data_IF_767862871631
#
_entry.id   IF_767862871631
#
_cell.length_a   1.000
_cell.length_b   1.000
_cell.length_c   1.000
_cell.angle_alpha   90.00
_cell.angle_beta   90.00
_cell.angle_gamma   90.00
#
_symmetry.space_group_name_H-M   'P 1'
#
loop_
_entity.id
_entity.type
_entity.pdbx_description
1 polymer ?
#
# COMPACT_ATOMS: atom_id res chain seq x y z
N UNK A 1 -2.79 -32.00 -15.37
CA UNK A 1 -1.37 -31.76 -14.84
C UNK A 1 -1.65 -31.93 -12.98
N UNK A 2 -1.21 -32.93 -12.40
CA UNK A 2 -0.93 -33.17 -10.70
C UNK A 2 0.30 -32.83 -10.49
N UNK A 3 0.11 -32.02 -9.46
CA UNK A 3 0.92 -31.57 -8.28
C UNK A 3 1.65 -32.81 -7.91
N UNK A 4 2.99 -32.82 -7.48
CA UNK A 4 3.79 -33.78 -7.48
C UNK A 4 4.36 -33.66 -6.02
N UNK A 5 4.47 -34.11 -5.27
CA UNK A 5 4.87 -33.54 -3.44
C UNK A 5 6.06 -34.50 -3.30
N UNK A 6 7.02 -34.10 -3.37
CA UNK A 6 8.06 -35.43 -2.48
C UNK A 6 8.37 -35.20 -0.88
N UNK A 7 7.46 -33.63 -0.37
CA UNK A 7 7.32 -33.98 1.05
C UNK A 7 5.82 -33.45 1.15
N UNK A 8 5.32 -33.54 2.16
CA UNK A 8 3.80 -32.79 2.43
C UNK A 8 3.98 -31.42 2.13
N UNK A 9 2.96 -30.82 1.75
CA UNK A 9 2.69 -29.45 1.78
C UNK A 9 1.58 -28.89 2.48
N UNK A 10 2.04 -27.83 3.46
CA UNK A 10 1.22 -27.20 4.33
C UNK A 10 0.55 -25.98 3.72
N UNK A 11 -0.66 -25.75 3.11
CA UNK A 11 -1.24 -24.54 2.80
C UNK A 11 -1.56 -23.68 3.86
N UNK A 12 -1.67 -22.49 4.58
CA UNK A 12 -1.74 -22.23 5.45
C UNK A 12 -2.17 -20.70 5.69
N UNK A 13 -2.95 -19.91 6.07
CA UNK A 13 -3.50 -18.42 6.55
C UNK A 13 -3.44 -17.96 7.94
N UNK A 14 -2.68 -16.50 8.15
CA UNK A 14 -2.83 -16.73 9.49
C UNK A 14 -3.62 -14.78 9.47
N UNK A 15 -5.04 -15.06 10.57
CA UNK A 15 -5.53 -13.60 10.76
C UNK A 15 -4.75 -12.87 12.03
N UNK A 16 -4.24 -11.84 12.32
CA UNK A 16 -3.76 -11.12 12.68
C UNK A 16 -4.32 -10.04 13.43
N UNK A 17 -4.25 -9.31 14.75
CA UNK A 17 -4.26 -8.03 15.39
C UNK A 17 -4.04 -6.90 14.46
N UNK A 18 -3.17 -6.94 13.31
CA UNK A 18 -3.05 -6.11 12.47
C UNK A 18 -1.75 -6.32 11.20
N UNK A 19 -1.09 -5.25 10.58
CA UNK A 19 -0.36 -5.76 9.61
C UNK A 19 1.31 -5.63 9.98
N UNK A 20 1.92 -5.15 11.45
CA UNK A 20 2.95 -4.83 11.85
C UNK A 20 3.33 -6.54 12.04
N UNK A 21 4.38 -6.81 11.34
CA UNK A 21 5.10 -7.68 12.01
C UNK A 21 5.57 -8.10 12.99
N UNK A 22 6.52 -6.82 13.36
CA UNK A 22 6.90 -7.02 15.00
C UNK A 22 6.15 -6.49 16.16
N UNK A 23 5.15 -6.20 15.87
CA UNK A 23 4.25 -5.35 16.71
C UNK A 23 2.49 -6.37 17.31
N UNK A 24 2.52 -6.49 15.76
CA UNK A 24 1.27 -8.04 16.19
C UNK A 24 0.98 -9.29 16.15
N UNK A 25 0.01 -10.12 16.42
CA UNK A 25 0.03 -11.20 17.25
C UNK A 25 -0.82 -11.90 16.43
N UNK A 26 -1.01 -13.14 16.13
CA UNK A 26 -1.83 -14.01 15.45
C UNK A 26 -3.04 -14.21 16.08
N UNK A 27 -4.11 -14.20 15.69
CA UNK A 27 -5.11 -14.26 16.43
C UNK A 27 -6.07 -15.76 15.51
N UNK A 28 -5.98 -16.37 14.76
CA UNK A 28 -5.87 -17.09 14.03
C UNK A 28 -4.92 -18.04 13.02
N UNK A 29 -4.81 -19.46 13.42
CA UNK A 29 -3.91 -19.35 12.33
C UNK A 29 -4.69 -21.25 11.37
N UNK A 30 -4.86 -21.34 10.35
CA UNK A 30 -5.86 -22.31 9.54
C UNK A 30 -4.75 -22.66 8.60
N UNK A 31 -4.09 -24.32 8.76
CA UNK A 31 -3.53 -24.85 7.75
C UNK A 31 -4.20 -26.14 6.86
N UNK A 32 -3.78 -26.36 6.05
CA UNK A 32 -4.66 -27.86 5.38
C UNK A 32 -3.07 -28.33 4.67
N UNK A 33 -3.04 -29.50 5.35
CA UNK A 33 -1.76 -30.54 4.86
C UNK A 33 -1.87 -31.45 4.26
N UNK A 34 -1.30 -31.47 2.55
CA UNK A 34 -1.99 -32.23 1.71
C UNK A 34 -0.53 -33.15 1.53
N UNK A 35 -0.43 -34.33 2.06
CA UNK A 35 0.37 -35.54 1.72
C UNK A 35 0.99 -35.52 0.39
N UNK A 36 2.13 -36.79 0.44
CA UNK A 36 2.14 -37.20 -0.96
C UNK A 36 1.34 -38.12 -1.57
N UNK A 37 1.11 -38.91 -0.67
CA UNK A 37 -0.42 -39.55 -1.31
C UNK A 37 -1.68 -38.96 -1.83
N UNK A 38 -1.58 -37.58 -1.35
CA UNK A 38 -2.93 -36.88 -2.00
C UNK A 38 -3.90 -36.82 -0.59
N UNK A 39 -3.86 -37.20 0.39
CA UNK A 39 -4.66 -37.04 1.64
C UNK A 39 -4.95 -35.89 2.22
N UNK A 40 -5.77 -34.96 2.78
CA UNK A 40 -5.33 -33.94 3.34
C UNK A 40 -6.15 -34.04 5.04
N UNK A 41 -5.37 -32.96 5.57
CA UNK A 41 -5.97 -32.99 7.29
C UNK A 41 -5.61 -31.07 7.23
N UNK A 42 -6.94 -31.31 8.29
CA UNK A 42 -7.42 -29.64 8.42
C UNK A 42 -6.49 -29.42 9.85
N UNK A 43 -5.91 -28.48 10.34
CA UNK A 43 -5.38 -27.25 11.73
C UNK A 43 -6.13 -26.20 11.40
N UNK A 44 -6.99 -25.90 12.45
CA UNK A 44 -7.95 -24.57 12.19
C UNK A 44 -8.13 -23.78 14.01
N UNK A 45 -7.21 -23.20 14.36
CA UNK A 45 -7.36 -22.50 15.74
C UNK A 45 -7.56 -21.27 15.77
N UNK A 46 -8.35 -20.59 16.41
CA UNK A 46 -8.31 -19.23 17.12
C UNK A 46 -7.18 -19.26 17.99
N UNK A 47 -6.41 -18.22 18.23
CA UNK A 47 -5.42 -17.73 19.21
C UNK A 47 -5.74 -16.46 19.95
N UNK A 48 -5.55 -17.00 21.26
CA UNK A 48 -5.19 -15.47 22.62
C UNK A 48 -4.03 -14.71 21.71
N UNK A 49 -4.61 -13.38 20.91
CA UNK A 49 -3.53 -12.61 20.88
C UNK A 49 -2.79 -11.89 22.13
N UNK A 50 -2.96 -12.47 23.25
CA UNK A 50 -2.96 -11.19 24.44
C UNK A 50 -2.67 -9.99 24.68
N UNK A 51 -3.52 -9.28 23.77
CA UNK A 51 -3.78 -8.38 23.48
C UNK A 51 -5.36 -7.99 22.74
N UNK A 52 -5.64 -6.36 23.17
CA UNK A 52 -6.76 -6.06 22.25
C UNK A 52 -6.95 -6.21 20.69
N UNK A 53 -7.73 -6.59 20.14
CA UNK A 53 -7.84 -6.74 18.62
C UNK A 53 -8.36 -5.20 18.54
N UNK A 54 -7.94 -4.31 17.36
CA UNK A 54 -8.38 -3.21 17.30
C UNK A 54 -9.83 -3.39 16.98
N UNK A 55 -11.20 -2.78 16.58
CA UNK A 55 -12.16 -2.83 16.13
C UNK A 55 -12.79 -3.20 14.60
N UNK A 56 -11.28 -2.28 14.07
CA UNK A 56 -11.75 -2.38 12.46
C UNK A 56 -11.23 -3.78 12.03
N UNK A 57 -10.16 -4.44 13.03
CA UNK A 57 -9.84 -5.80 12.88
C UNK A 57 -10.75 -7.00 13.09
N UNK A 58 -11.38 -6.83 13.95
CA UNK A 58 -12.42 -7.38 14.50
C UNK A 58 -13.60 -7.93 13.40
N UNK A 59 -14.04 -6.28 12.39
CA UNK A 59 -14.49 -6.30 11.48
C UNK A 59 -14.58 -6.97 9.96
N UNK A 60 -12.99 -6.92 9.81
CA UNK A 60 -12.33 -7.87 8.93
C UNK A 60 -12.46 -9.25 9.15
N UNK A 61 -12.26 -9.81 9.77
CA UNK A 61 -11.93 -11.30 10.10
C UNK A 61 -13.05 -11.78 11.08
N UNK A 62 -13.71 -11.09 11.17
CA UNK A 62 -15.14 -11.96 12.64
C UNK A 62 -15.06 -12.04 13.63
N UNK A 63 -13.57 -11.89 14.40
CA UNK A 63 -12.82 -12.70 15.61
C UNK A 63 -13.17 -11.77 16.60
N UNK A 64 -14.21 -11.92 17.23
CA UNK A 64 -13.98 -10.69 18.77
C UNK A 64 -12.83 -11.28 19.76
N UNK A 65 -12.72 -9.95 20.51
CA UNK A 65 -12.02 -10.19 21.90
C UNK A 65 -12.63 -10.86 22.42
N UNK A 66 -14.07 -11.33 22.58
CA UNK A 66 -14.59 -12.26 23.48
C UNK A 66 -13.94 -13.94 23.32
N UNK A 67 -14.25 -13.99 22.12
CA UNK A 67 -13.74 -14.74 21.53
C UNK A 67 -12.24 -15.06 21.62
N UNK A 68 -11.23 -14.40 20.89
CA UNK A 68 -9.51 -14.42 21.09
C UNK A 68 -9.50 -14.84 22.78
N UNK A 69 -10.28 -14.31 23.92
CA UNK A 69 -9.41 -14.27 25.28
C UNK A 69 -10.12 -15.49 25.99
N UNK A 70 -11.10 -16.66 25.09
CA UNK A 70 -11.57 -17.76 25.47
C UNK A 70 -10.69 -18.95 24.96
N UNK A 71 -9.78 -18.84 23.69
CA UNK A 71 -8.17 -19.44 23.07
C UNK A 71 -7.31 -19.81 23.63
N UNK A 72 -6.98 -20.56 23.16
CA UNK A 72 -5.54 -21.09 24.31
C UNK A 72 -4.30 -19.96 23.31
N UNK A 73 -3.40 -19.51 23.77
CA UNK A 73 -2.14 -18.50 23.50
C UNK A 73 -1.34 -18.97 22.38
N UNK A 74 -0.53 -18.33 21.78
CA UNK A 74 -0.05 -19.07 20.38
C UNK A 74 1.24 -20.10 21.72
N UNK A 75 1.33 -19.81 22.30
CA UNK A 75 2.70 -21.06 23.37
C UNK A 75 2.40 -22.15 23.92
N UNK A 76 1.08 -22.31 24.03
CA UNK A 76 0.06 -23.60 24.36
C UNK A 76 -0.10 -23.88 22.84
N UNK A 77 -0.68 -23.02 21.74
CA UNK A 77 -0.27 -24.22 20.67
C UNK A 77 0.63 -24.59 19.84
N UNK A 78 1.79 -23.62 20.04
CA UNK A 78 2.94 -23.92 19.19
C UNK A 78 3.72 -25.56 19.42
N UNK A 79 3.84 -26.23 20.37
CA UNK A 79 3.70 -27.48 19.90
C UNK A 79 2.87 -28.05 19.17
N UNK A 80 1.84 -28.38 18.98
CA UNK A 80 0.93 -28.76 18.42
C UNK A 80 1.06 -28.43 16.42
N UNK A 81 1.25 -26.88 16.52
CA UNK A 81 1.75 -26.55 15.09
C UNK A 81 2.83 -26.69 14.44
N UNK A 82 3.84 -26.65 15.42
CA UNK A 82 4.60 -27.54 14.96
C UNK A 82 4.73 -28.77 14.56
N UNK A 83 4.32 -29.52 15.42
CA UNK A 83 4.22 -31.14 14.98
C UNK A 83 3.24 -31.37 14.04
N UNK A 84 1.98 -30.53 13.57
CA UNK A 84 1.82 -30.56 12.45
C UNK A 84 1.81 -30.04 11.35
N UNK A 85 2.98 -28.79 10.95
CA UNK A 85 3.76 -28.67 9.94
C UNK A 85 4.85 -30.02 9.99
N UNK A 86 5.30 -30.42 10.61
CA UNK A 86 6.50 -31.35 10.66
C UNK A 86 7.78 -30.81 9.93
N UNK A 87 8.23 -32.08 8.73
CA UNK A 87 8.77 -31.66 7.69
C UNK A 87 8.17 -30.87 6.16
N UNK A 88 6.83 -30.65 6.47
CA UNK A 88 5.87 -30.15 5.29
C UNK A 88 6.68 -29.19 4.88
N UNK A 89 6.84 -28.95 3.25
CA UNK A 89 7.07 -27.57 2.77
C UNK A 89 5.60 -26.89 3.27
N UNK A 90 5.62 -25.42 2.81
CA UNK A 90 5.00 -24.13 2.92
C UNK A 90 4.51 -23.43 1.72
N UNK A 91 3.31 -23.28 1.81
CA UNK A 91 2.74 -22.63 0.64
C UNK A 91 1.35 -21.50 1.61
N UNK A 92 1.00 -20.40 0.65
CA UNK A 92 -0.08 -19.47 1.03
C UNK A 92 -0.50 -18.37 0.10
N UNK A 93 -0.62 -17.31 -0.05
CA UNK A 93 -1.23 -16.34 -0.77
C UNK A 93 -0.61 -14.75 -0.31
N UNK A 94 0.52 -13.85 -0.73
CA UNK A 94 1.30 -13.29 -0.16
C UNK A 94 2.29 -13.62 1.21
N UNK A 95 2.46 -14.99 1.64
CA UNK A 95 2.60 -15.43 2.54
C UNK A 95 4.24 -15.12 2.68
N UNK A 96 5.15 -15.51 1.91
CA UNK A 96 6.47 -14.86 1.72
C UNK A 96 7.05 -13.38 2.17
N UNK A 97 5.72 -12.86 2.48
CA UNK A 97 5.88 -11.43 3.01
C UNK A 97 5.09 -10.83 4.30
N UNK A 98 4.17 -11.83 4.24
CA UNK A 98 3.15 -11.27 5.62
C UNK A 98 3.48 -12.71 6.50
N UNK A 99 2.63 -14.13 6.43
CA UNK A 99 2.22 -14.83 7.15
C UNK A 99 3.66 -15.54 7.84
N UNK A 100 4.39 -15.93 6.63
CA UNK A 100 6.02 -16.71 7.11
C UNK A 100 6.69 -15.75 8.14
N UNK A 101 7.02 -14.71 7.52
CA UNK A 101 7.40 -13.65 8.86
C UNK A 101 6.63 -13.20 9.97
N UNK A 102 5.65 -13.35 10.18
CA UNK A 102 4.66 -13.09 11.45
C UNK A 102 5.02 -14.98 12.04
N UNK A 103 4.44 -15.85 11.24
CA UNK A 103 4.28 -17.01 11.88
C UNK A 103 5.94 -17.28 12.71
N UNK A 104 6.89 -17.06 11.99
CA UNK A 104 8.42 -17.00 12.82
C UNK A 104 8.79 -16.11 13.89
N UNK A 105 8.31 -15.18 13.52
CA UNK A 105 8.20 -13.95 14.87
C UNK A 105 7.61 -14.10 15.93
N UNK A 106 6.44 -14.83 15.61
CA UNK A 106 5.50 -15.53 17.27
C UNK A 106 6.05 -16.89 17.73
N UNK A 107 6.05 -17.27 16.98
CA UNK A 107 6.85 -19.22 17.44
C UNK A 107 8.25 -18.61 18.10
N UNK A 108 9.32 -17.59 17.98
CA UNK A 108 10.63 -16.92 18.68
C UNK A 108 9.70 -16.15 20.05
N UNK A 109 8.98 -15.59 19.60
CA UNK A 109 8.45 -15.03 20.72
C UNK A 109 7.96 -15.94 22.06
N UNK A 110 7.73 -16.90 21.36
CA UNK A 110 7.05 -17.60 22.61
C UNK A 110 7.84 -18.62 23.15
N UNK A 111 9.20 -18.60 22.40
CA UNK A 111 10.34 -19.43 23.04
C UNK A 111 10.52 -21.16 22.06
N UNK A 112 9.74 -20.54 21.19
CA UNK A 112 9.81 -22.08 20.24
C UNK A 112 11.02 -21.93 19.02
N UNK A 113 11.47 -22.55 18.31
CA UNK A 113 12.82 -22.54 17.63
C UNK A 113 12.49 -22.66 15.95
N UNK A 114 11.80 -22.10 15.38
CA UNK A 114 11.02 -21.64 14.15
C UNK A 114 12.04 -22.25 12.98
N UNK A 115 13.04 -22.66 13.19
CA UNK A 115 14.18 -22.69 12.09
C UNK A 115 13.53 -23.77 10.63
N UNK A 116 12.83 -22.75 9.65
CA UNK A 116 12.49 -23.13 8.43
C UNK A 116 13.14 -22.85 7.26
N UNK A 117 14.27 -23.26 7.64
CA UNK A 117 15.23 -22.92 6.49
C UNK A 117 15.61 -24.38 5.11
N UNK A 118 15.22 -25.13 6.06
CA UNK A 118 14.55 -26.83 4.88
C UNK A 118 13.57 -26.89 4.48
N UNK A 119 12.59 -25.98 4.03
CA UNK A 119 11.26 -25.76 3.90
C UNK A 119 11.27 -25.31 2.02
N UNK A 120 11.22 -25.61 1.41
CA UNK A 120 10.48 -25.02 0.03
C UNK A 120 9.38 -23.87 0.44
N UNK A 121 8.89 -22.60 -0.08
CA UNK A 121 8.16 -21.60 0.18
C UNK A 121 7.27 -21.47 -1.38
N UNK A 122 6.04 -21.79 -1.36
CA UNK A 122 5.20 -21.61 -2.25
C UNK A 122 4.21 -20.31 -2.03
N UNK A 123 4.57 -18.94 -2.20
CA UNK A 123 3.83 -18.07 -2.67
C UNK A 123 2.85 -18.19 -3.65
N UNK A 124 1.62 -18.36 -3.45
CA UNK A 124 0.42 -18.51 -5.11
C UNK A 124 0.00 -16.80 -5.39
N UNK A 125 0.16 -15.87 -4.68
CA UNK A 125 -0.20 -14.71 -5.40
C UNK A 125 1.42 -14.01 -6.43
N UNK A 126 2.76 -14.56 -5.63
CA UNK A 126 3.93 -14.70 -6.49
C UNK A 126 3.95 -15.11 -7.78
N UNK A 127 2.89 -16.63 -7.80
CA UNK A 127 2.62 -17.57 -9.30
C UNK A 127 2.14 -16.60 -10.10
N UNK A 128 0.47 -15.93 -9.45
CA UNK A 128 -0.16 -15.34 -9.94
C UNK A 128 0.29 -13.87 -10.77
N UNK A 129 1.14 -13.52 -9.54
CA UNK A 129 1.52 -12.00 -10.77
C UNK A 129 2.29 -12.37 -11.39
N UNK A 130 3.47 -13.22 -11.38
CA UNK A 130 4.27 -13.82 -12.70
C UNK A 130 3.58 -14.60 -13.73
N UNK A 131 2.41 -14.84 -13.56
CA UNK A 131 1.36 -15.59 -15.02
C UNK A 131 0.42 -14.46 -15.10
N UNK A 132 -0.44 -14.24 -14.39
CA UNK A 132 -1.16 -13.04 -15.04
C UNK A 132 -0.36 -11.91 -15.38
N UNK A 133 0.08 -11.32 -16.35
CA UNK A 133 0.47 -10.09 -16.76
C UNK A 133 -0.12 -8.52 -16.90
N UNK A 134 0.05 -7.63 -16.50
CA UNK A 134 -0.42 -6.30 -16.16
C UNK A 134 0.03 -5.45 -17.60
N UNK A 135 0.14 -6.02 -18.55
CA UNK A 135 0.15 -5.71 -19.74
C UNK A 135 -1.23 -5.10 -20.62
N UNK A 136 -0.94 -4.30 -21.57
CA UNK A 136 -2.22 -3.99 -22.77
C UNK A 136 -2.34 -5.22 -23.66
N UNK A 137 -1.56 -6.34 -23.77
CA UNK A 137 -1.84 -7.41 -24.37
C UNK A 137 -2.62 -8.70 -23.76
N UNK A 138 -2.54 -8.45 -22.35
CA UNK A 138 -3.19 -9.44 -21.22
C UNK A 138 -4.85 -8.62 -21.25
N UNK A 139 -4.77 -7.49 -20.86
CA UNK A 139 -5.61 -7.07 -20.67
C UNK A 139 -6.61 -7.01 -21.98
N UNK A 140 -6.44 -6.99 -23.31
CA UNK A 140 -6.96 -7.09 -24.18
C UNK A 140 -7.43 -8.16 -24.69
N UNK A 141 -6.54 -9.46 -24.02
CA UNK A 141 -7.21 -10.90 -24.06
C UNK A 141 -7.85 -11.38 -23.37
N UNK A 142 -7.97 -10.36 -22.21
CA UNK A 142 -8.94 -10.75 -20.83
C UNK A 142 -10.12 -10.08 -21.01
N UNK A 143 -10.54 -8.65 -21.77
CA UNK A 143 -11.42 -7.85 -21.60
C UNK A 143 -12.63 -7.61 -22.76
N UNK A 144 -11.46 -8.47 -24.10
CA UNK A 144 -12.13 -8.53 -25.68
C UNK A 144 -12.26 -9.82 -25.81
N UNK A 145 -11.42 -10.70 -25.57
CA UNK A 145 -11.20 -12.28 -26.15
C UNK A 145 -10.06 -12.42 -27.04
N UNK A 146 -9.21 -11.33 -27.88
CA UNK A 146 -8.79 -11.47 -28.78
C UNK A 146 -7.56 -11.24 -28.24
N UNK A 147 -6.35 -12.03 -29.16
CA UNK A 147 -4.83 -11.73 -28.71
C UNK A 147 -4.68 -10.18 -29.64
N UNK A 148 -3.22 -9.80 -28.85
CA UNK A 148 -2.84 -8.45 -29.47
C UNK A 148 -1.77 -8.76 -30.52
N UNK A 149 -1.87 -8.61 -31.82
CA UNK A 149 -1.00 -9.57 -32.55
C UNK A 149 -0.16 -7.95 -33.15
N UNK A 150 -0.09 -7.16 -32.87
CA UNK A 150 0.77 -5.63 -33.58
C UNK A 150 1.33 -4.78 -32.03
N UNK A 151 1.86 -5.38 -31.46
CA UNK A 151 2.42 -4.63 -29.88
C UNK A 151 3.64 -3.66 -30.47
N UNK A 152 3.53 -2.56 -29.50
CA UNK A 152 4.54 -1.57 -30.13
C UNK A 152 4.33 -0.60 -31.56
N UNK A 153 3.42 -0.84 -31.76
CA UNK A 153 2.62 0.19 -32.34
C UNK A 153 1.74 1.33 -32.50
N UNK A 154 1.90 2.23 -32.14
CA UNK A 154 1.32 3.49 -31.16
C UNK A 154 -0.02 3.87 -31.51
N UNK A 155 -0.45 3.57 -32.41
CA UNK A 155 -2.01 3.77 -33.85
C UNK A 155 -2.75 2.24 -32.61
N UNK A 156 -1.70 1.47 -32.94
CA UNK A 156 -2.43 0.31 -32.76
C UNK A 156 -2.85 -0.19 -31.39
N UNK A 157 -2.02 0.10 -30.21
CA UNK A 157 -1.78 0.57 -29.20
C UNK A 157 -3.08 1.37 -28.53
N UNK A 158 -3.57 2.38 -28.60
CA UNK A 158 -4.08 3.42 -28.71
C UNK A 158 -5.60 3.00 -28.80
N UNK A 159 -6.04 2.36 -30.22
CA UNK A 159 -7.24 1.21 -30.41
C UNK A 159 -7.73 0.22 -29.66
N UNK A 160 -6.33 -0.45 -29.25
CA UNK A 160 -6.89 -1.92 -28.20
C UNK A 160 -7.40 -1.29 -26.84
N UNK A 161 -6.14 0.32 -26.54
CA UNK A 161 -6.43 0.43 -25.45
C UNK A 161 -7.99 1.29 -25.16
N UNK A 162 -8.66 1.77 -26.21
CA UNK A 162 -9.97 2.20 -26.45
C UNK A 162 -11.21 0.81 -26.32
N UNK A 163 -10.81 -0.07 -27.21
CA UNK A 163 -11.35 -1.20 -27.49
C UNK A 163 -11.73 -1.73 -25.45
N UNK A 164 -10.31 -2.11 -24.96
CA UNK A 164 -10.22 -2.30 -23.34
C UNK A 164 -10.79 -1.73 -22.30
N UNK A 165 -11.18 -0.02 -22.66
CA UNK A 165 -12.21 0.96 -21.77
C UNK A 165 -13.58 0.67 -22.07
N UNK A 166 -13.60 0.56 -23.25
CA UNK A 166 -15.12 0.04 -23.69
C UNK A 166 -15.94 -1.11 -22.52
N UNK A 167 -14.95 -2.21 -23.20
CA UNK A 167 -14.98 -3.56 -22.70
C UNK A 167 -14.99 -3.51 -20.71
N UNK A 168 -14.14 -3.00 -20.25
CA UNK A 168 -14.66 -2.47 -18.92
C UNK A 168 -15.71 -1.75 -18.30
N UNK A 169 -15.62 -0.84 -19.20
CA UNK A 169 -17.08 -0.11 -18.49
C UNK A 169 -18.47 -0.73 -18.81
N UNK A 170 -18.58 -1.80 -20.32
CA UNK A 170 -19.43 -2.82 -20.38
C UNK A 170 -20.15 -3.96 -19.22
N UNK A 171 -18.61 -4.36 -18.69
CA UNK A 171 -18.35 -5.19 -17.61
C UNK A 171 -18.99 -5.22 -16.31
N UNK A 172 -18.13 -3.86 -16.00
CA UNK A 172 -18.05 -3.35 -14.43
C UNK A 172 -19.19 -2.34 -14.31
N UNK A 173 -20.48 -3.28 -13.43
CA UNK A 173 -21.92 -2.46 -13.00
C UNK A 173 -21.43 -1.14 -12.15
N UNK A 174 -20.60 -0.91 -11.76
CA UNK A 174 -20.23 0.05 -10.86
C UNK A 174 -18.69 0.76 -11.44
N UNK A 175 -18.81 0.98 -12.70
CA UNK A 175 -18.23 1.53 -13.39
C UNK A 175 -18.55 2.93 -14.78
N UNK A 176 -18.86 3.70 -14.13
CA UNK A 176 -19.38 4.99 -15.28
C UNK A 176 -19.01 5.35 -16.04
N UNK A 177 -19.82 5.54 -17.55
CA UNK A 177 -19.01 5.89 -18.56
C UNK A 177 -18.86 7.69 -18.86
N UNK A 178 -18.48 8.04 -17.72
CA UNK A 178 -18.71 9.58 -17.51
C UNK A 178 -17.23 9.95 -17.39
N UNK A 179 -16.50 10.39 -18.29
CA UNK A 179 -14.60 10.89 -18.04
C UNK A 179 -14.12 10.84 -16.41
N UNK A 180 -15.28 12.34 -15.86
CA UNK A 180 -14.64 12.57 -14.78
C UNK A 180 -14.68 11.28 -14.07
N UNK A 181 -15.92 10.74 -13.55
CA UNK A 181 -15.69 10.04 -13.00
C UNK A 181 -14.48 8.90 -13.30
N UNK A 182 -14.48 8.44 -14.38
CA UNK A 182 -13.08 7.57 -14.89
C UNK A 182 -11.88 8.06 -14.63
N UNK A 183 -11.48 9.41 -14.38
CA UNK A 183 -11.00 10.00 -13.62
C UNK A 183 -10.28 9.50 -12.55
N UNK A 184 -11.34 9.87 -11.96
CA UNK A 184 -11.53 10.05 -10.29
C UNK A 184 -10.93 8.64 -9.70
N UNK A 185 -11.43 7.50 -10.39
CA UNK A 185 -11.79 6.34 -10.32
C UNK A 185 -10.43 5.41 -10.47
N UNK A 186 -9.52 5.79 -11.69
CA UNK A 186 -8.31 5.40 -12.26
C UNK A 186 -7.12 6.28 -11.47
N UNK A 187 -7.13 7.33 -10.51
CA UNK A 187 -6.50 7.95 -9.61
C UNK A 187 -6.00 7.23 -9.00
N UNK A 188 -4.03 6.62 -8.64
CA UNK A 188 -3.56 5.74 -7.93
C UNK A 188 -3.27 6.13 -6.22
N UNK A 189 -4.03 7.76 -6.14
CA UNK A 189 -3.58 8.05 -4.76
C UNK A 189 -4.80 9.24 -4.28
N UNK A 190 -5.86 9.35 -2.91
CA UNK A 190 -6.12 10.25 -2.22
C UNK A 190 -5.60 11.57 -2.38
N UNK A 191 -4.45 11.78 -2.72
CA UNK A 191 -3.92 13.31 -3.04
C UNK A 191 -4.09 13.86 -4.74
N UNK A 192 -4.70 15.58 -4.55
CA UNK A 192 -4.42 15.75 -5.88
C UNK A 192 -3.09 16.16 -6.39
N UNK A 193 -2.51 15.87 -7.37
CA UNK A 193 -1.24 15.93 -7.46
C UNK A 193 -1.21 17.04 -8.36
N UNK A 194 -0.30 18.02 -7.89
CA UNK A 194 0.28 19.55 -8.57
C UNK A 194 1.06 18.56 -9.60
N UNK A 195 1.92 18.25 -9.67
CA UNK A 195 2.57 17.73 -11.49
C UNK A 195 2.39 16.40 -11.41
N UNK A 196 2.44 16.38 -12.94
CA UNK A 196 2.03 14.81 -13.85
C UNK A 196 3.25 13.96 -13.39
N UNK A 197 4.27 14.16 -12.78
CA UNK A 197 4.99 12.87 -12.61
C UNK A 197 4.96 12.47 -10.62
N UNK A 198 4.10 13.25 -9.97
CA UNK A 198 3.70 13.09 -8.72
C UNK A 198 4.60 13.58 -7.54
N UNK A 199 5.36 14.77 -8.04
CA UNK A 199 6.74 14.65 -6.64
C UNK A 199 5.80 15.67 -6.04
N UNK A 200 4.97 16.66 -6.12
CA UNK A 200 4.13 17.76 -5.61
C UNK A 200 2.42 17.43 -5.73
N UNK A 201 2.37 17.29 -4.47
CA UNK A 201 0.52 17.39 -4.53
C UNK A 201 -0.09 18.22 -3.38
N UNK A 202 -1.52 18.53 -3.36
CA UNK A 202 -2.51 18.79 -2.51
C UNK A 202 -2.44 18.38 -0.72
N UNK A 203 -2.44 18.92 0.07
CA UNK A 203 -3.00 18.29 1.22
C UNK A 203 -3.98 18.55 1.47
N UNK A 204 -4.61 18.27 2.83
CA UNK A 204 -5.86 18.42 3.40
C UNK A 204 -6.65 19.90 3.25
N UNK A 205 -5.25 20.60 3.05
CA UNK A 205 -5.55 22.26 3.64
C UNK A 205 -5.55 23.00 2.26
N UNK A 206 -5.36 22.05 0.76
CA UNK A 206 -5.16 22.85 -0.16
C UNK A 206 -3.56 23.21 -0.46
N UNK A 207 -2.52 23.51 0.53
CA UNK A 207 -0.93 23.34 0.53
C UNK A 207 -0.69 22.54 -0.60
N UNK A 208 0.50 23.23 -1.44
CA UNK A 208 1.19 22.10 -1.75
C UNK A 208 2.24 21.43 -1.24
N UNK A 209 2.25 19.98 -1.24
CA UNK A 209 3.61 19.72 -0.19
C UNK A 209 4.53 18.38 -0.90
N UNK A 210 5.89 18.23 -0.46
CA UNK A 210 6.64 17.45 -1.29
C UNK A 210 5.85 16.10 -1.33
N UNK A 211 5.74 15.13 -2.18
CA UNK A 211 5.24 14.02 -2.00
C UNK A 211 6.59 12.77 -2.25
N UNK A 212 7.56 12.83 -2.04
CA UNK A 212 8.15 11.43 -2.07
C UNK A 212 9.62 12.20 -1.09
N UNK A 213 10.55 11.50 -0.94
CA UNK A 213 12.12 11.65 -0.14
C UNK A 213 11.35 12.01 1.74
N UNK A 214 13.09 12.47 1.59
CA UNK A 214 13.08 12.95 3.44
C UNK A 214 11.99 14.03 3.71
N UNK A 215 11.07 15.01 3.09
CA UNK A 215 10.28 15.88 3.39
C UNK A 215 9.15 15.62 2.57
N UNK A 216 8.79 14.17 2.13
CA UNK A 216 7.34 13.77 2.07
C UNK A 216 6.34 14.49 2.85
N UNK A 217 5.18 15.00 3.08
CA UNK A 217 3.74 15.89 3.58
C UNK A 217 4.27 16.97 4.17
N UNK A 218 5.62 17.55 3.81
CA UNK A 218 5.32 19.03 4.37
C UNK A 218 5.62 19.83 2.85
N UNK A 219 4.76 20.89 3.37
CA UNK A 219 4.85 22.07 2.63
C UNK A 219 6.48 22.62 2.11
N UNK A 220 6.07 23.29 0.92
CA UNK A 220 7.07 23.55 0.19
C UNK A 220 7.49 24.90 0.75
N UNK A 221 6.67 25.69 1.78
CA UNK A 221 7.24 26.88 2.51
C UNK A 221 7.90 26.19 3.72
N UNK A 222 7.45 25.28 4.25
CA UNK A 222 7.99 24.62 5.38
C UNK A 222 9.98 23.74 5.34
N UNK A 223 9.51 23.02 3.95
CA UNK A 223 10.87 23.15 3.73
C UNK A 223 11.93 24.02 3.12
N UNK A 224 11.51 24.84 2.45
CA UNK A 224 12.05 26.80 2.56
C UNK A 224 12.63 27.12 3.45
N UNK A 225 11.61 27.27 4.93
CA UNK A 225 12.01 27.93 5.78
C UNK A 225 13.64 26.93 7.05
N UNK A 226 12.82 25.62 6.54
CA UNK A 226 14.41 24.46 7.26
C UNK A 226 15.50 24.46 6.74
N UNK A 227 15.16 24.37 5.52
CA UNK A 227 16.18 23.97 3.99
C UNK A 227 16.47 24.51 3.30
N UNK A 228 16.64 25.94 3.11
CA UNK A 228 16.21 27.07 1.77
C UNK A 228 17.23 26.31 0.40
N UNK A 229 18.34 25.65 0.13
CA UNK A 229 18.98 24.55 -0.48
C UNK A 229 18.17 23.71 -1.24
N UNK A 230 17.53 23.29 -1.12
CA UNK A 230 16.48 22.16 -1.49
C UNK A 230 16.02 22.50 -2.83
N UNK A 231 15.11 23.64 -2.69
CA UNK A 231 14.62 24.34 -3.88
C UNK A 231 15.65 24.29 -4.74
N UNK A 232 16.99 25.14 -4.75
CA UNK A 232 18.05 25.00 -5.94
C UNK A 232 18.59 23.71 -5.93
N UNK A 233 18.42 22.68 -5.41
CA UNK A 233 19.21 20.97 -5.42
C UNK A 233 17.34 21.00 -6.55
N UNK A 234 16.25 20.82 -6.48
CA UNK A 234 15.50 19.99 -7.16
C UNK A 234 15.07 20.51 -8.71
N UNK A 235 15.58 22.30 -9.33
CA UNK A 235 15.63 22.81 -10.04
C UNK A 235 17.05 22.20 -11.14
N UNK A 236 18.07 21.81 -10.62
CA UNK A 236 19.02 21.18 -10.67
C UNK A 236 19.25 19.40 -10.78
N UNK A 237 18.87 19.03 -10.09
CA UNK A 237 18.40 17.45 -10.01
C UNK A 237 17.57 17.29 -11.05
N UNK A 238 17.45 15.51 -11.61
CA UNK A 238 17.13 15.32 -12.36
C UNK A 238 15.32 14.62 -12.16
N UNK A 239 14.35 15.83 -11.96
CA UNK A 239 13.31 15.98 -12.44
C UNK A 239 12.62 16.18 -13.65
N UNK A 240 11.36 16.35 -13.83
CA UNK A 240 10.44 16.79 -15.39
C UNK A 240 10.60 17.81 -15.29
N UNK A 241 10.78 18.70 -16.34
CA UNK A 241 10.63 20.12 -16.92
C UNK A 241 9.06 20.97 -16.12
N UNK A 242 8.01 19.91 -15.68
CA UNK A 242 6.51 19.89 -14.88
C UNK A 242 6.82 20.18 -13.72
N UNK A 243 7.14 19.13 -13.07
CA UNK A 243 7.97 19.14 -11.72
C UNK A 243 8.26 20.58 -11.24
N UNK A 244 10.05 21.14 -12.40
CA UNK A 244 10.32 21.90 -11.53
C UNK A 244 9.39 23.69 -12.14
N UNK A 245 8.71 23.22 -12.65
CA UNK A 245 7.63 24.31 -13.42
C UNK A 245 6.98 24.58 -12.57
N UNK A 246 5.82 23.59 -11.76
CA UNK A 246 4.88 23.88 -10.61
C UNK A 246 5.75 24.30 -9.32
N UNK A 247 6.78 23.43 -9.60
CA UNK A 247 8.09 24.62 -8.21
C UNK A 247 7.98 25.87 -8.41
N UNK A 248 8.16 26.32 -9.25
CA UNK A 248 8.74 27.62 -9.40
C UNK A 248 7.37 28.59 -9.27
N UNK A 249 6.64 28.31 -9.92
CA UNK A 249 4.84 28.86 -9.56
C UNK A 249 4.92 28.58 -7.92
N UNK A 250 4.58 27.96 -7.14
CA UNK A 250 4.56 27.70 -5.88
C UNK A 250 5.28 29.04 -5.37
N UNK A 251 6.95 28.67 -5.33
CA UNK A 251 7.84 29.32 -5.01
C UNK A 251 7.37 30.98 -5.26
N UNK A 252 7.20 31.08 -6.23
CA UNK A 252 6.72 32.95 -6.68
C UNK A 252 5.20 33.37 -6.00
N UNK A 253 4.18 32.36 -5.75
CA UNK A 253 3.57 32.22 -4.90
C UNK A 253 3.95 33.03 -3.48
N UNK A 254 4.54 32.05 -2.79
CA UNK A 254 5.41 32.44 -1.17
C UNK A 254 6.01 33.86 -1.16
N UNK A 255 6.96 33.78 -2.16
CA UNK A 255 7.87 35.55 -2.44
C UNK A 255 6.48 36.27 -2.25
N UNK A 256 5.85 36.06 -2.65
CA UNK A 256 4.50 37.30 -2.96
C UNK A 256 3.57 37.87 -1.83
N UNK A 257 3.08 36.49 -1.25
CA UNK A 257 2.70 36.46 -0.09
C UNK A 257 3.75 36.99 1.07
N UNK A 258 4.85 36.61 1.36
CA UNK A 258 5.99 37.18 2.18
C UNK A 258 5.66 38.72 1.81
N UNK A 259 5.92 39.35 0.58
CA UNK A 259 6.12 40.53 0.38
C UNK A 259 4.58 41.64 1.11
N UNK A 260 3.59 40.81 0.68
CA UNK A 260 2.11 41.35 1.08
C UNK A 260 1.96 41.96 2.33
N UNK A 261 2.25 40.40 2.99
CA UNK A 261 2.78 40.68 4.97
C UNK A 261 3.32 41.61 5.11
N UNK A 262 5.01 41.68 5.10
CA UNK A 262 5.44 42.68 5.20
C UNK A 262 4.57 44.40 4.49
N UNK A 263 4.42 44.74 3.74
CA UNK A 263 3.66 45.97 3.27
C UNK A 263 2.73 46.14 4.60
N UNK A 264 1.55 44.95 4.51
CA UNK A 264 0.25 45.27 5.32
C UNK A 264 1.30 45.18 7.17
N UNK A 265 1.99 44.79 7.71
CA UNK A 265 2.76 44.86 8.45
C UNK A 265 3.29 46.49 8.70
N UNK A 266 4.06 47.09 7.80
CA UNK A 266 4.48 48.16 7.49
C UNK A 266 3.40 49.53 7.66
N UNK A 267 2.14 49.08 6.81
CA UNK A 267 1.35 50.23 6.92
C UNK A 267 0.13 50.51 8.31
N UNK A 268 0.32 48.74 9.11
CA UNK A 268 -0.63 48.58 10.51
C UNK A 268 0.44 49.47 11.72
N UNK A 269 1.73 49.30 10.92
CA UNK A 269 2.71 50.30 12.12
C UNK A 269 2.77 51.62 12.33
N UNK A 270 2.53 52.17 10.40
CA UNK A 270 2.30 53.54 10.29
C UNK A 270 0.95 54.10 10.56
N UNK A 271 0.11 53.57 10.40
CA UNK A 271 -1.12 53.88 10.92
C UNK A 271 -1.31 54.10 13.01
N UNK A 272 -0.69 52.46 13.50
CA UNK A 272 -0.12 52.90 14.79
C UNK A 272 0.33 54.18 15.56
N UNK A 273 1.26 54.44 14.56
CA UNK A 273 2.35 55.56 15.03
C UNK A 273 1.48 57.19 14.26
N UNK A 274 0.68 57.08 13.28
CA UNK A 274 0.07 58.07 13.22
C UNK A 274 -1.34 58.77 14.22
N UNK A 275 -1.98 57.61 14.55
CA UNK A 275 -2.89 57.35 15.39
C UNK A 275 -2.23 58.03 17.05
N UNK A 276 -1.18 57.87 17.74
CA UNK A 276 -0.40 58.03 18.48
C UNK A 276 0.34 59.17 18.60
N UNK A 277 0.55 60.04 17.08
CA UNK A 277 0.87 61.63 17.24
C UNK A 277 -0.75 62.71 17.07
N UNK A 278 -1.88 61.91 16.94
CA UNK A 278 -2.88 62.84 16.84
C UNK A 278 -3.91 62.50 17.65
N UNK A 279 -3.72 61.80 18.97
CA UNK A 279 -4.34 62.13 20.42
C UNK A 279 -3.48 62.56 21.44
N UNK A 280 -2.55 63.18 20.88
CA UNK A 280 -2.05 64.81 21.68
C UNK A 280 -2.25 65.62 21.31
#
# INVERSE_FOLDING_TARGET
MKLTLKKPLCVFDLETTGVQITKDRIVQIAIIKIDTDGSELEYNQIVNPEMEIPQEICEIHGITNEMAKKAPTLKELAPAIMAFIGDADLAGFNSNKFDIPVLVEELIRVGVDADFSNKAFVDVQNIFHKMEQRTLSAACLFYTGKPMENAHDALFDTRVTWEVLKAQIERYDNLEGDVTFLSDFSRHSNFEMVDYAGRLAKNENGETIYNFGKHKGKTIQQVNQSEPGYYGWMLEADFTNHTKLCLRKEMDKIKLEKEQKKEQELSDKLNSLTNKFNTK
#
